data_IF_615498810419
#
_entry.id   IF_615498810419
#
_cell.length_a   1.000
_cell.length_b   1.000
_cell.length_c   1.000
_cell.angle_alpha   90.00
_cell.angle_beta   90.00
_cell.angle_gamma   90.00
#
_symmetry.space_group_name_H-M   'P 1'
#
loop_
_entity.id
_entity.type
_entity.pdbx_description
1 polymer ?
#
# COMPACT_ATOMS: atom_id res chain seq x y z
N UNK A 1 14.48 15.02 14.67
CA UNK A 1 13.57 16.47 14.12
C UNK A 1 12.80 16.56 15.99
N UNK A 2 12.12 17.40 15.83
CA UNK A 2 11.28 17.71 16.87
C UNK A 2 10.18 17.36 16.93
N UNK A 3 9.23 17.01 18.01
CA UNK A 3 8.13 16.01 17.53
C UNK A 3 7.06 16.02 16.41
N UNK A 4 6.91 18.17 16.20
CA UNK A 4 6.24 18.75 15.17
C UNK A 4 6.75 18.25 13.61
N UNK A 5 7.85 18.05 13.55
CA UNK A 5 8.93 17.56 12.55
C UNK A 5 8.64 15.94 11.91
N UNK A 6 8.08 15.19 13.45
CA UNK A 6 8.28 13.76 13.52
C UNK A 6 6.68 13.87 13.16
N UNK A 7 6.12 14.28 13.72
CA UNK A 7 4.36 14.14 13.07
C UNK A 7 4.51 14.54 11.64
N UNK A 8 4.97 15.65 11.07
CA UNK A 8 5.00 16.24 9.78
C UNK A 8 5.32 15.31 8.70
N UNK A 9 6.63 14.19 8.67
CA UNK A 9 7.23 13.26 8.26
C UNK A 9 6.63 12.49 8.64
N UNK A 10 5.39 11.76 9.53
CA UNK A 10 4.70 10.48 9.36
C UNK A 10 3.18 10.94 8.62
N UNK A 11 2.96 12.04 8.40
CA UNK A 11 1.77 12.62 8.05
C UNK A 11 2.12 12.66 6.39
N UNK A 12 3.25 13.57 5.65
CA UNK A 12 3.51 13.04 4.54
C UNK A 12 3.54 11.99 3.48
N UNK A 13 4.19 11.18 4.47
CA UNK A 13 4.30 9.18 4.39
C UNK A 13 3.13 8.49 4.39
N UNK A 14 2.44 9.04 5.15
CA UNK A 14 1.16 8.33 5.41
C UNK A 14 -0.26 8.52 4.10
N UNK A 15 0.19 9.79 4.13
CA UNK A 15 -0.28 10.87 2.68
C UNK A 15 -0.08 9.64 1.37
N UNK A 16 1.05 9.46 0.75
CA UNK A 16 1.64 9.02 -0.01
C UNK A 16 1.60 7.93 -0.06
N UNK A 17 0.74 6.84 1.19
CA UNK A 17 0.71 5.60 0.90
C UNK A 17 -1.30 5.19 0.76
N UNK A 18 -2.10 6.28 0.98
CA UNK A 18 -3.10 6.25 1.14
C UNK A 18 -3.97 5.48 0.18
N UNK A 19 -4.94 4.69 0.29
CA UNK A 19 -5.63 3.49 -0.29
C UNK A 19 -4.98 2.35 -1.49
N UNK A 20 -3.20 2.02 -0.54
CA UNK A 20 -2.91 1.19 -1.29
C UNK A 20 -3.47 0.13 -1.21
N UNK A 21 -3.68 -0.32 -2.52
CA UNK A 21 -4.44 -1.81 -2.47
C UNK A 21 -3.62 -2.98 -1.98
N UNK A 22 -4.41 -4.05 -1.02
CA UNK A 22 -3.52 -5.25 -0.70
C UNK A 22 -3.83 -6.36 -2.02
N UNK A 23 -2.95 -6.82 -3.20
CA UNK A 23 -3.82 -7.69 -3.84
C UNK A 23 -2.50 -8.75 -4.29
N UNK A 24 -1.46 -9.43 -3.73
CA UNK A 24 -0.36 -9.80 -4.21
C UNK A 24 -0.79 -11.05 -5.09
N UNK A 25 0.22 -11.03 -5.94
CA UNK A 25 0.48 -12.01 -7.17
C UNK A 25 0.36 -13.23 -6.06
N UNK A 26 -0.59 -14.45 -6.86
CA UNK A 26 -0.80 -16.15 -6.41
C UNK A 26 -1.07 -16.02 -4.36
N UNK A 27 -1.58 -14.83 -3.87
CA UNK A 27 -1.64 -14.68 -2.52
C UNK A 27 -0.42 -14.97 -1.70
N UNK A 28 1.06 -14.37 -2.39
CA UNK A 28 2.37 -14.53 -2.14
C UNK A 28 2.76 -13.27 -1.37
N UNK A 29 3.56 -13.14 -0.49
CA UNK A 29 4.54 -11.73 -0.07
C UNK A 29 5.28 -11.30 -0.58
N UNK A 30 5.31 -11.76 -2.09
CA UNK A 30 6.67 -11.25 -2.88
C UNK A 30 6.24 -9.89 -3.99
N UNK A 31 4.77 -10.69 -4.68
CA UNK A 31 4.89 -9.46 -6.13
C UNK A 31 3.49 -8.64 -5.79
N UNK A 32 3.31 -7.33 -5.49
CA UNK A 32 4.57 -5.90 -5.36
C UNK A 32 4.99 -6.25 -3.66
N UNK A 33 4.78 -7.05 -3.16
CA UNK A 33 5.00 -7.26 -1.62
C UNK A 33 6.96 -6.55 -1.17
N UNK A 34 7.56 -6.57 -2.08
CA UNK A 34 9.21 -6.61 -1.90
C UNK A 34 9.21 -5.62 -2.31
N UNK A 35 8.67 -4.55 -3.54
CA UNK A 35 9.23 -3.36 -4.16
C UNK A 35 8.69 -2.75 -3.20
N UNK A 36 7.37 -3.18 -2.78
CA UNK A 36 6.76 -1.96 -2.05
C UNK A 36 7.20 -1.63 -0.75
N UNK A 37 8.21 -2.48 -0.01
CA UNK A 37 9.20 -2.30 1.05
C UNK A 37 10.28 -1.12 0.75
N UNK A 38 10.98 -1.41 -0.51
CA UNK A 38 11.94 -0.31 -1.05
C UNK A 38 11.14 0.68 -1.47
N UNK A 39 10.22 0.93 -1.96
CA UNK A 39 9.65 2.38 -1.95
C UNK A 39 8.59 3.00 -0.81
N UNK A 40 8.20 2.29 0.26
CA UNK A 40 7.79 2.93 1.67
C UNK A 40 8.66 2.95 2.12
N UNK A 41 10.38 2.31 2.20
CA UNK A 41 11.60 2.96 3.37
C UNK A 41 12.33 4.46 2.20
N UNK A 42 11.88 4.48 1.10
CA UNK A 42 12.21 5.77 -0.34
C UNK A 42 11.19 6.66 0.48
N UNK A 43 10.04 6.77 0.45
CA UNK A 43 9.04 7.56 0.64
C UNK A 43 9.69 7.42 2.02
N UNK A 44 9.22 7.43 3.11
CA UNK A 44 9.78 7.25 4.83
C UNK A 44 11.36 8.76 4.32
N UNK A 45 12.19 8.16 3.98
CA UNK A 45 13.22 8.99 4.44
C UNK A 45 12.64 9.70 3.73
N UNK A 46 12.19 10.14 2.39
CA UNK A 46 11.81 11.88 2.05
C UNK A 46 11.42 12.48 2.54
N UNK A 47 10.29 11.93 3.03
CA UNK A 47 9.30 12.65 4.39
C UNK A 47 9.98 12.91 5.47
N UNK A 48 11.16 12.43 5.91
CA UNK A 48 11.57 13.06 6.92
C UNK A 48 12.33 14.02 6.72
N UNK A 49 13.30 14.08 5.37
CA UNK A 49 13.90 15.21 4.90
C UNK A 49 13.10 15.83 4.52
N UNK A 50 11.93 16.43 3.75
CA UNK A 50 11.05 16.92 3.60
C UNK A 50 10.69 18.09 5.12
N UNK A 51 10.01 17.06 6.28
CA UNK A 51 10.01 17.72 7.40
C UNK A 51 11.03 18.19 8.24
N UNK A 52 12.66 17.80 7.91
CA UNK A 52 13.87 18.40 8.57
C UNK A 52 14.23 19.56 8.18
N UNK A 53 13.81 19.83 6.75
CA UNK A 53 13.62 21.07 5.79
C UNK A 53 13.04 22.16 6.29
N UNK A 54 11.87 21.48 7.27
CA UNK A 54 10.90 23.27 7.58
C UNK A 54 9.79 22.90 6.47
N UNK A 55 9.52 22.65 5.52
CA UNK A 55 8.69 21.81 5.68
C UNK A 55 7.23 21.76 6.11
N UNK A 56 6.22 22.09 6.27
CA UNK A 56 4.92 21.89 7.27
C UNK A 56 4.30 20.94 6.65
N UNK A 57 3.26 20.11 6.41
CA UNK A 57 1.98 19.64 6.05
C UNK A 57 0.87 20.53 6.19
N UNK A 58 -0.11 20.50 5.41
CA UNK A 58 -1.05 21.31 5.58
C UNK A 58 -2.45 20.40 6.49
N UNK A 59 -2.07 19.46 6.07
CA UNK A 59 -3.62 18.56 6.87
C UNK A 59 -2.41 17.75 8.04
N UNK A 60 -2.98 18.13 9.24
CA UNK A 60 -2.40 17.17 10.14
C UNK A 60 -2.59 15.94 10.48
N UNK A 61 -1.87 15.05 10.87
CA UNK A 61 -1.52 13.52 11.15
C UNK A 61 -3.12 13.01 11.61
N UNK A 62 -3.61 13.54 12.56
CA UNK A 62 -4.71 13.28 13.10
C UNK A 62 -5.67 12.65 11.96
N UNK A 63 -5.98 13.96 10.86
CA UNK A 63 -6.94 14.29 9.88
C UNK A 63 -6.50 12.93 8.48
N UNK A 64 -4.95 12.97 8.62
CA UNK A 64 -4.54 11.97 7.38
C UNK A 64 -4.64 10.34 8.17
N UNK A 65 -4.73 10.15 9.09
CA UNK A 65 -5.25 8.93 10.13
C UNK A 65 -7.03 8.31 10.10
N UNK A 66 -7.68 9.76 10.15
CA UNK A 66 -9.08 9.46 10.16
C UNK A 66 -9.49 9.53 8.31
N UNK A 67 -8.78 9.84 7.70
CA UNK A 67 -9.14 9.46 5.81
C UNK A 67 -8.13 8.50 5.98
N UNK A 68 -7.34 7.59 6.34
CA UNK A 68 -6.94 5.95 5.76
C UNK A 68 -8.13 5.63 6.81
N UNK A 69 -8.60 5.50 7.62
CA UNK A 69 -9.77 4.90 8.03
C UNK A 69 -10.87 4.68 6.87
N UNK A 70 -11.12 6.03 6.61
CA UNK A 70 -12.53 6.17 6.08
C UNK A 70 -12.22 4.78 4.42
N UNK A 71 -10.89 5.64 3.88
CA UNK A 71 -10.74 4.91 2.94
C UNK A 71 -10.35 3.73 2.99
N UNK A 72 -9.63 3.34 4.25
CA UNK A 72 -9.76 1.46 4.31
C UNK A 72 -11.16 1.07 4.14
N UNK A 73 -12.23 1.35 5.18
CA UNK A 73 -13.78 0.84 5.46
C UNK A 73 -14.44 0.81 4.08
N UNK A 74 -14.69 2.18 3.18
CA UNK A 74 -14.65 2.06 1.68
C UNK A 74 -14.15 0.94 0.77
N UNK A 75 -12.87 0.69 1.15
CA UNK A 75 -12.29 -0.30 0.01
C UNK A 75 -13.21 -1.46 -0.60
N UNK A 76 -13.41 -1.75 -1.78
CA UNK A 76 -14.12 -3.06 -2.22
C UNK A 76 -13.51 -4.16 -1.85
N UNK A 77 -14.39 -5.44 -1.34
CA UNK A 77 -13.75 -6.54 -1.24
C UNK A 77 -12.45 -7.24 -2.17
N UNK A 78 -12.92 -6.83 -3.07
CA UNK A 78 -12.00 -7.32 -4.41
C UNK A 78 -10.69 -6.57 -4.08
N UNK A 79 -10.38 -5.64 -4.05
CA UNK A 79 -8.99 -5.07 -3.59
C UNK A 79 -8.54 -4.98 -2.56
N UNK A 80 -8.52 -6.42 -1.11
CA UNK A 80 -8.70 -6.60 0.23
C UNK A 80 -8.02 -8.22 0.06
N UNK A 81 -6.69 -8.55 -0.66
CA UNK A 81 -5.99 -9.68 -0.44
C UNK A 81 -6.96 -11.01 -1.23
N UNK A 82 -7.99 -10.60 -1.94
CA UNK A 82 -8.56 -11.47 -2.58
C UNK A 82 -8.17 -12.38 -3.88
N UNK A 83 -7.55 -11.50 -4.75
CA UNK A 83 -6.81 -12.23 -5.80
C UNK A 83 -7.75 -11.82 -6.88
N UNK A 84 -8.41 -11.23 -6.66
CA UNK A 84 -9.64 -10.52 -7.89
C UNK A 84 -9.72 -9.54 -8.68
N UNK A 85 -9.29 -8.23 -7.86
CA UNK A 85 -9.50 -7.03 -8.83
C UNK A 85 -8.10 -6.02 -8.95
N UNK A 86 -7.00 -6.45 -8.02
CA UNK A 86 -5.80 -5.88 -8.29
C UNK A 86 -4.52 -6.88 -9.27
N UNK A 87 -3.29 -6.67 -8.97
CA UNK A 87 -2.51 -7.14 -9.56
C UNK A 87 -2.62 -8.57 -9.77
N UNK A 88 -3.53 -9.32 -9.09
CA UNK A 88 -3.14 -10.73 -9.15
C UNK A 88 -3.95 -11.39 -10.08
N UNK A 89 -5.17 -10.18 -10.34
CA UNK A 89 -6.28 -11.00 -11.60
C UNK A 89 -5.75 -10.19 -12.97
N UNK A 90 -4.41 -9.41 -13.13
CA UNK A 90 -3.88 -9.70 -14.07
C UNK A 90 -3.41 -10.97 -14.78
N UNK A 91 -3.50 -10.70 -16.35
CA UNK A 91 -3.07 -12.67 -16.96
C UNK A 91 -2.08 -12.77 -16.50
N UNK A 92 -1.13 -12.25 -16.82
CA UNK A 92 0.86 -12.36 -15.50
C UNK A 92 0.14 -12.81 -14.66
N UNK A 93 -0.88 -12.37 -13.43
CA UNK A 93 -1.17 -12.60 -12.08
C UNK A 93 -1.35 -14.33 -12.01
N UNK A 94 -2.36 -14.73 -12.95
CA UNK A 94 -3.23 -15.17 -13.01
C UNK A 94 -1.84 -16.75 -13.84
N UNK A 95 -1.51 -16.21 -14.59
CA UNK A 95 -0.60 -17.36 -15.35
C UNK A 95 0.52 -18.15 -14.10
N UNK A 96 0.88 -17.11 -13.29
CA UNK A 96 1.79 -17.15 -12.29
C UNK A 96 1.38 -18.12 -11.26
N UNK A 97 0.09 -17.51 -10.34
CA UNK A 97 -0.47 -18.68 -9.48
C UNK A 97 -0.97 -19.88 -10.13
N UNK A 98 -1.16 -19.89 -11.55
CA UNK A 98 -1.52 -21.23 -12.17
C UNK A 98 -0.19 -22.04 -12.32
N UNK A 99 0.91 -21.19 -12.48
CA UNK A 99 2.26 -22.25 -12.28
C UNK A 99 2.75 -22.57 -10.92
N UNK A 100 2.49 -22.31 -10.21
CA UNK A 100 2.89 -22.26 -8.45
C UNK A 100 1.70 -23.39 -7.97
N UNK A 101 0.51 -23.18 -8.27
CA UNK A 101 -0.37 -24.35 -7.57
C UNK A 101 -0.69 -25.23 -8.53
N UNK A 102 -0.67 -24.85 -9.80
CA UNK A 102 -1.85 -26.23 -10.60
C UNK A 102 -2.90 -25.08 -11.18
N UNK A 103 -3.63 -25.07 -12.53
CA UNK A 103 -4.50 -25.12 -12.89
C UNK A 103 -6.18 -25.48 -12.00
N UNK A 104 -6.69 -24.86 -11.21
CA UNK A 104 -7.43 -25.36 -10.39
C UNK A 104 -8.96 -25.85 -11.67
N UNK A 105 -8.47 -26.94 -12.28
CA UNK A 105 -10.00 -27.35 -12.93
C UNK A 105 -10.78 -26.57 -12.21
N UNK A 106 -11.81 -25.70 -13.00
CA UNK A 106 -13.12 -25.30 -12.96
C UNK A 106 -13.81 -26.05 -13.38
N UNK A 107 -13.77 -27.48 -12.69
CA UNK A 107 -15.41 -28.56 -12.98
C UNK A 107 -16.00 -28.65 -11.28
N UNK A 108 -17.22 -27.37 -11.67
CA UNK A 108 -18.30 -27.65 -11.09
C UNK A 108 -18.95 -26.19 -11.45
#
# INVERSE_FOLDING_TARGET
GTPQQSSVAFSIALQNLLGLVCDPVAGLVEIPCVKRNAIGTANALAAADIALAGVNNIINADEVIEAMYRVGRQMPRELRETGLGGIAATPTGIAIKNKIFGEKQSNQ
#
